data_IF_231965997975
#
_entry.id   IF_231965997975
#
_cell.length_a   1.000
_cell.length_b   1.000
_cell.length_c   1.000
_cell.angle_alpha   90.00
_cell.angle_beta   90.00
_cell.angle_gamma   90.00
#
_symmetry.space_group_name_H-M   'P 1'
#
loop_
_entity.id
_entity.type
_entity.pdbx_description
1 polymer ?
#
# COMPACT_ATOMS: atom_id res chain seq x y z
N UNK A 1 -0.47 7.59 1.14
CA UNK A 1 0.80 7.93 -0.04
C UNK A 1 2.16 7.80 0.32
N UNK A 2 2.83 7.40 -0.71
CA UNK A 2 4.30 7.50 -0.50
C UNK A 2 5.20 8.27 -1.30
N UNK A 3 6.47 8.93 -1.15
CA UNK A 3 7.63 9.72 -1.82
C UNK A 3 8.04 8.93 -2.58
N UNK A 4 8.92 9.63 -3.94
CA UNK A 4 9.69 8.46 -4.87
C UNK A 4 10.91 7.86 -3.84
N UNK A 5 10.88 8.17 -2.56
CA UNK A 5 12.17 7.85 -1.65
C UNK A 5 11.21 6.51 -1.07
N UNK A 6 9.94 6.57 -1.08
CA UNK A 6 9.45 5.58 -0.05
C UNK A 6 9.14 5.82 0.90
N UNK A 7 9.13 7.28 1.79
CA UNK A 7 8.71 7.37 2.50
C UNK A 7 7.19 7.32 2.53
N UNK A 8 6.57 6.60 3.71
CA UNK A 8 4.67 6.93 3.49
C UNK A 8 4.61 7.63 4.40
N UNK A 9 3.18 8.33 3.70
CA UNK A 9 2.39 9.59 4.13
C UNK A 9 1.19 8.60 4.69
N UNK A 10 0.47 8.99 6.04
CA UNK A 10 -0.89 8.12 6.30
C UNK A 10 -1.79 9.14 6.63
N UNK A 11 -1.38 10.58 6.51
CA UNK A 11 -2.62 12.03 6.89
C UNK A 11 -2.77 12.64 5.95
N UNK A 12 -3.82 13.13 5.74
CA UNK A 12 -3.86 14.41 4.26
C UNK A 12 -3.08 15.67 4.61
N UNK A 13 -2.89 15.87 6.04
CA UNK A 13 -1.54 17.16 6.16
C UNK A 13 -0.48 16.81 5.64
N UNK A 14 0.09 15.40 6.07
CA UNK A 14 1.37 15.40 5.29
C UNK A 14 1.56 15.60 3.48
N UNK A 15 0.22 14.69 3.23
CA UNK A 15 0.46 14.48 1.96
C UNK A 15 0.21 16.45 0.94
N UNK A 16 -0.41 17.03 1.95
CA UNK A 16 -0.97 18.35 1.56
C UNK A 16 0.42 19.04 1.64
N UNK A 17 1.89 19.10 2.52
CA UNK A 17 3.12 19.73 2.69
C UNK A 17 3.81 19.12 1.59
N UNK A 18 3.72 18.20 1.15
CA UNK A 18 4.46 17.32 0.45
C UNK A 18 4.21 17.94 -1.13
N UNK A 19 3.40 17.42 -1.41
CA UNK A 19 2.35 17.12 -2.54
C UNK A 19 0.96 18.46 -2.79
N UNK A 20 0.82 19.47 -2.18
CA UNK A 20 -0.32 20.10 -2.13
C UNK A 20 -0.05 21.18 -3.34
N UNK A 21 1.14 21.69 -3.46
CA UNK A 21 1.05 22.32 -4.60
C UNK A 21 1.13 21.89 -6.16
N UNK A 22 1.09 20.41 -6.37
CA UNK A 22 0.76 19.60 -7.41
C UNK A 22 0.05 19.08 -8.13
N UNK A 23 -1.18 19.18 -6.60
CA UNK A 23 -2.86 18.43 -6.47
C UNK A 23 -3.30 19.48 -6.80
N UNK A 24 -4.93 18.71 -7.52
CA UNK A 24 -5.93 19.64 -7.47
C UNK A 24 -6.96 19.92 -6.71
N UNK A 25 -6.97 18.42 -5.85
CA UNK A 25 -7.89 18.24 -4.52
C UNK A 25 -7.20 16.42 -3.80
N UNK A 26 -7.37 16.95 -2.40
CA UNK A 26 -6.55 15.93 -1.25
C UNK A 26 -7.67 16.19 -0.24
N UNK A 27 -8.28 14.62 -0.56
CA UNK A 27 -9.38 14.29 0.58
C UNK A 27 -9.10 13.50 1.84
N UNK A 28 -9.30 14.56 3.04
CA UNK A 28 -8.98 13.94 4.12
C UNK A 28 -9.82 13.14 4.91
N UNK A 29 -9.90 11.97 4.94
CA UNK A 29 -10.36 10.46 5.28
C UNK A 29 -9.93 10.25 6.95
N UNK A 30 -9.22 11.31 7.67
CA UNK A 30 -8.29 10.57 8.60
C UNK A 30 -6.72 9.67 8.66
N UNK A 31 -6.43 9.44 9.83
CA UNK A 31 -5.54 8.72 9.48
C UNK A 31 -5.47 7.81 9.07
N UNK A 32 -4.64 6.72 8.67
CA UNK A 32 -4.74 5.36 7.57
C UNK A 32 -3.41 4.74 8.75
N UNK A 33 -3.73 2.87 8.32
CA UNK A 33 -2.90 2.19 8.82
C UNK A 33 -1.30 2.16 8.30
N UNK A 34 0.09 2.27 8.79
CA UNK A 34 1.05 2.07 7.87
C UNK A 34 1.20 0.90 7.68
N UNK A 35 0.83 0.03 7.08
CA UNK A 35 0.91 -1.12 6.74
C UNK A 35 0.25 -1.48 4.84
N UNK A 36 1.40 -1.94 4.51
CA UNK A 36 1.12 -1.78 2.98
C UNK A 36 0.48 -3.38 2.43
N UNK A 37 -0.04 -2.71 0.97
CA UNK A 37 -0.72 -4.07 1.20
C UNK A 37 0.05 -5.24 0.89
N UNK A 38 -0.78 -6.38 0.53
CA UNK A 38 0.32 -7.76 0.45
C UNK A 38 -0.02 -7.92 -1.34
N UNK A 39 1.59 -8.41 -2.11
CA UNK A 39 1.29 -8.43 -2.95
C UNK A 39 1.41 -9.73 -3.13
N UNK A 40 1.03 -10.35 -4.34
CA UNK A 40 0.55 -11.93 -4.92
C UNK A 40 0.98 -11.80 -6.59
N UNK A 41 1.79 -12.69 -7.30
CA UNK A 41 2.06 -13.23 -8.29
C UNK A 41 1.18 -14.24 -8.36
N UNK A 42 0.74 -13.83 -9.49
CA UNK A 42 -0.52 -15.25 -10.30
C UNK A 42 0.52 -15.60 -11.60
N UNK A 43 1.62 -15.00 -12.05
CA UNK A 43 2.07 -15.64 -12.96
C UNK A 43 1.91 -16.97 -13.22
N UNK A 44 1.93 -17.37 -14.55
CA UNK A 44 1.58 -18.44 -15.10
C UNK A 44 0.21 -19.45 -13.84
N UNK A 45 0.44 -20.32 -13.34
CA UNK A 45 -0.63 -21.50 -12.97
C UNK A 45 0.13 -21.75 -11.61
N UNK A 46 0.94 -20.72 -10.97
CA UNK A 46 1.36 -20.87 -9.64
C UNK A 46 1.35 -19.35 -8.79
N UNK A 47 0.75 -19.74 -7.22
CA UNK A 47 0.60 -18.90 -6.61
C UNK A 47 1.85 -18.13 -5.89
N UNK A 48 2.61 -17.14 -5.73
CA UNK A 48 3.59 -17.27 -5.10
C UNK A 48 3.09 -15.42 -4.13
N UNK A 49 3.59 -15.87 -3.21
CA UNK A 49 3.39 -14.22 -2.11
C UNK A 49 4.84 -13.31 -2.31
N UNK A 50 4.95 -12.73 -3.02
CA UNK A 50 5.96 -11.60 -3.12
C UNK A 50 6.41 -10.59 -1.97
N UNK A 51 5.13 -10.38 -1.19
CA UNK A 51 4.98 -9.30 0.58
C UNK A 51 3.80 -9.53 0.89
N UNK A 52 4.24 -10.12 1.97
CA UNK A 52 3.33 -10.30 3.09
C UNK A 52 2.89 -8.29 3.59
N UNK A 53 1.43 -8.26 3.44
CA UNK A 53 0.89 -6.93 4.02
C UNK A 53 -0.26 -7.40 4.95
N UNK A 54 -0.84 -6.06 4.77
CA UNK A 54 -2.02 -6.23 5.32
C UNK A 54 -3.14 -7.42 5.16
N UNK A 55 -3.26 -7.89 3.99
CA UNK A 55 -3.74 -8.53 3.29
C UNK A 55 -3.90 -10.32 3.99
N UNK A 56 -4.47 -10.94 4.91
CA UNK A 56 -3.96 -12.09 5.28
C UNK A 56 -4.00 -13.47 3.94
N UNK A 57 -2.97 -13.71 2.94
CA UNK A 57 -2.94 -14.63 1.84
C UNK A 57 -2.36 -15.83 2.78
N UNK A 58 -2.56 -16.51 3.88
CA UNK A 58 -2.36 -17.61 4.32
C UNK A 58 -2.81 -18.58 3.24
N UNK A 59 -3.85 -18.26 3.37
CA UNK A 59 -4.78 -19.40 2.69
C UNK A 59 -4.65 -19.75 1.50
N UNK A 60 -3.63 -19.43 0.66
CA UNK A 60 -3.52 -18.70 -1.17
C UNK A 60 -2.47 -20.03 -1.27
N UNK A 61 -1.47 -19.84 -0.28
CA UNK A 61 -0.52 -21.26 -0.08
C UNK A 61 -1.62 -22.56 -0.16
N UNK A 62 -1.34 -23.62 -0.78
CA UNK A 62 -2.38 -24.76 -1.33
C UNK A 62 -1.43 -25.65 -0.13
N UNK A 63 -0.93 -26.39 0.85
CA UNK A 63 -0.59 -27.60 1.34
C UNK A 63 0.32 -28.41 0.27
N UNK A 64 1.17 -28.78 0.36
CA UNK A 64 1.72 -29.57 -0.20
C UNK A 64 1.08 -30.73 -0.07
#
# INVERSE_FOLDING_TARGET
AATREGQVMIGADEIQEVFGHGLKLILDAGTQHNEPSTIISLVGDQVEILRQGKGDASDLLGQA
#
